data_IF_188922412751
#
_entry.id   IF_188922412751
#
_cell.length_a   1.000
_cell.length_b   1.000
_cell.length_c   1.000
_cell.angle_alpha   90.00
_cell.angle_beta   90.00
_cell.angle_gamma   90.00
#
_symmetry.space_group_name_H-M   'P 1'
#
loop_
_entity.id
_entity.type
_entity.pdbx_description
1 polymer ?
#
# COMPACT_ATOMS: atom_id res chain seq x y z
N UNK A 1 -5.54 13.49 1.77
CA UNK A 1 -6.77 13.23 2.81
C UNK A 1 -6.53 11.80 3.02
N UNK A 2 -7.07 11.51 4.18
CA UNK A 2 -6.92 9.93 4.16
C UNK A 2 -7.94 9.16 4.15
N UNK A 3 -7.95 8.29 4.27
CA UNK A 3 -9.28 6.88 4.18
C UNK A 3 -10.17 7.31 5.47
N UNK A 4 -9.59 7.87 6.78
CA UNK A 4 -10.38 8.09 7.54
C UNK A 4 -10.73 9.78 7.40
N UNK A 5 -10.35 10.41 7.16
CA UNK A 5 -11.23 11.68 6.40
C UNK A 5 -12.45 11.29 6.07
N UNK A 6 -12.45 10.40 4.82
CA UNK A 6 -13.87 10.39 3.75
C UNK A 6 -14.64 9.14 4.85
N UNK A 7 -14.11 8.44 5.65
CA UNK A 7 -15.39 7.95 6.77
C UNK A 7 -16.14 8.68 7.57
N UNK A 8 -15.09 10.18 8.11
CA UNK A 8 -15.77 11.41 8.76
C UNK A 8 -16.19 11.88 8.27
N UNK A 9 -16.24 12.36 6.58
CA UNK A 9 -17.04 13.11 5.59
C UNK A 9 -18.29 12.72 5.83
N UNK A 10 -18.55 11.18 5.36
CA UNK A 10 -19.68 10.07 5.09
C UNK A 10 -20.45 10.48 6.64
N UNK A 11 -20.04 10.09 8.00
CA UNK A 11 -20.44 10.28 8.63
C UNK A 11 -21.26 11.62 9.39
N UNK A 12 -20.76 12.35 9.20
CA UNK A 12 -21.16 13.90 9.46
C UNK A 12 -22.63 13.90 9.05
N UNK A 13 -22.67 13.30 7.40
CA UNK A 13 -23.82 13.31 6.55
C UNK A 13 -25.04 12.08 7.33
N UNK A 14 -24.76 11.32 8.13
CA UNK A 14 -26.29 10.71 8.16
C UNK A 14 -26.07 10.37 9.80
N UNK A 15 -27.40 10.14 10.24
CA UNK A 15 -27.81 10.32 11.37
C UNK A 15 -27.26 9.88 12.40
N UNK A 16 -27.07 11.11 13.70
CA UNK A 16 -25.98 10.41 14.68
C UNK A 16 -25.69 9.19 15.08
N UNK A 17 -24.77 8.63 15.78
CA UNK A 17 -24.63 6.96 15.98
C UNK A 17 -24.11 6.23 15.03
N UNK A 18 -24.49 6.59 13.85
CA UNK A 18 -24.46 5.60 12.52
C UNK A 18 -23.28 5.45 12.77
N UNK A 19 -22.90 3.93 12.36
CA UNK A 19 -21.61 3.22 12.47
C UNK A 19 -21.07 3.76 10.99
N UNK A 20 -19.43 4.08 10.39
CA UNK A 20 -19.37 4.00 9.37
C UNK A 20 -17.88 3.53 9.37
N UNK A 21 -17.18 2.49 8.55
CA UNK A 21 -15.69 1.97 8.10
C UNK A 21 -15.68 1.91 6.57
N UNK A 22 -14.44 1.92 6.52
CA UNK A 22 -14.04 1.37 5.28
C UNK A 22 -13.64 0.24 4.89
N UNK A 23 -13.15 -0.32 3.73
CA UNK A 23 -12.66 -2.13 2.97
C UNK A 23 -11.15 -2.21 3.19
N UNK A 24 -10.21 -1.13 3.33
CA UNK A 24 -9.30 -1.13 2.85
C UNK A 24 -8.36 0.09 2.68
N UNK A 25 -7.41 0.65 3.23
CA UNK A 25 -7.00 1.76 3.73
C UNK A 25 -6.33 2.52 2.66
N UNK A 26 -6.23 3.50 1.65
CA UNK A 26 -6.11 3.96 0.38
C UNK A 26 -4.64 5.13 1.25
N UNK A 27 -3.79 5.07 1.14
CA UNK A 27 -2.72 5.71 1.23
C UNK A 27 -2.85 7.23 0.56
N UNK A 28 -2.13 8.52 1.66
CA UNK A 28 -2.72 9.51 1.37
C UNK A 28 -2.30 10.15 -0.23
N UNK A 29 -1.52 9.70 -0.46
CA UNK A 29 -0.90 9.86 -2.04
C UNK A 29 -1.85 8.82 -3.09
N UNK A 30 -2.93 7.74 -3.29
CA UNK A 30 -2.55 6.97 -3.82
C UNK A 30 -4.62 8.08 -4.11
N UNK A 31 -4.69 7.55 -5.42
CA UNK A 31 -6.32 7.94 -5.72
C UNK A 31 -6.96 6.83 -6.12
N UNK A 32 -8.47 6.33 -6.20
CA UNK A 32 -8.97 5.37 -6.51
C UNK A 32 -10.43 5.19 -5.75
N UNK A 33 -10.50 3.84 -5.39
CA UNK A 33 -11.90 3.29 -4.99
C UNK A 33 -11.84 3.05 -3.76
N UNK A 34 -12.70 3.44 -2.96
CA UNK A 34 -12.78 3.43 -1.36
C UNK A 34 -14.28 2.99 -0.76
N UNK A 35 -14.26 1.62 -0.95
CA UNK A 35 -15.25 1.03 -0.24
C UNK A 35 -15.75 1.57 0.84
N UNK A 36 -17.26 1.96 1.88
CA UNK A 36 -17.39 2.21 3.04
C UNK A 36 -18.42 1.22 3.00
N UNK A 37 -18.65 0.49 4.61
CA UNK A 37 -19.46 -0.13 5.11
C UNK A 37 -20.87 1.25 6.04
N UNK A 38 -21.60 0.56 5.59
CA UNK A 38 -22.79 1.98 6.76
C UNK A 38 -23.46 0.94 7.75
N UNK A 39 -23.99 1.91 8.55
CA UNK A 39 -24.74 0.58 9.50
C UNK A 39 -24.58 -0.66 9.67
N UNK A 40 -25.61 -1.68 9.61
CA UNK A 40 -25.41 -2.70 9.72
C UNK A 40 -24.42 -3.40 8.59
N UNK A 41 -24.19 -2.92 7.33
CA UNK A 41 -23.01 -3.36 6.15
C UNK A 41 -22.04 -2.95 7.01
N UNK A 42 -21.60 -2.56 7.92
CA UNK A 42 -20.28 -2.50 8.50
C UNK A 42 -19.71 -3.96 8.95
N UNK A 43 -20.29 -4.67 9.49
CA UNK A 43 -20.04 -6.22 9.60
C UNK A 43 -19.49 -6.73 7.90
N UNK A 44 -19.95 -6.38 7.06
CA UNK A 44 -19.25 -7.00 5.61
C UNK A 44 -17.88 -6.93 5.59
N UNK A 45 -17.33 -5.44 6.16
CA UNK A 45 -16.26 -5.14 5.51
C UNK A 45 -15.26 -6.13 5.70
N UNK A 46 -14.50 -7.16 7.03
CA UNK A 46 -13.70 -7.92 6.52
C UNK A 46 -13.64 -8.82 5.59
N UNK A 47 -14.99 -8.77 5.10
CA UNK A 47 -14.89 -9.84 3.61
C UNK A 47 -14.93 -8.97 2.39
N UNK A 48 -14.82 -7.89 2.40
CA UNK A 48 -14.74 -7.03 1.45
C UNK A 48 -13.05 -6.67 1.64
N UNK A 49 -12.57 -6.78 2.39
CA UNK A 49 -11.45 -6.29 2.67
C UNK A 49 -10.99 -7.73 2.66
N UNK A 50 -10.87 -9.11 1.90
CA UNK A 50 -10.47 -10.08 1.44
C UNK A 50 -10.59 -10.52 -0.14
N UNK A 51 -11.33 -9.17 -0.44
CA UNK A 51 -11.40 -9.51 -1.92
C UNK A 51 -10.14 -8.80 -2.95
N UNK A 52 -9.53 -9.42 -4.30
CA UNK A 52 -8.96 -8.90 -4.99
C UNK A 52 -9.02 -7.41 -5.09
N UNK A 53 -7.85 -6.95 -5.54
CA UNK A 53 -7.51 -5.36 -5.31
C UNK A 53 -6.60 -5.38 -7.03
N UNK A 54 -6.94 -4.09 -7.41
CA UNK A 54 -6.11 -4.08 -9.19
C UNK A 54 -5.83 -2.48 -8.82
N UNK A 55 -4.61 -2.47 -8.90
CA UNK A 55 -3.71 -1.25 -9.00
C UNK A 55 -2.96 -0.84 -10.24
N UNK A 56 -3.23 0.47 -10.60
CA UNK A 56 -2.05 1.24 -11.50
C UNK A 56 -1.14 2.00 -11.15
N UNK A 57 0.48 1.85 -10.95
CA UNK A 57 1.30 2.75 -9.86
C UNK A 57 2.31 2.79 -11.37
N UNK A 58 2.83 4.19 -11.05
CA UNK A 58 4.29 4.67 -11.78
C UNK A 58 5.35 4.53 -10.64
N UNK A 59 6.02 3.58 -10.98
CA UNK A 59 7.71 3.88 -10.06
C UNK A 59 8.72 4.88 -10.79
N UNK A 60 9.51 5.39 -9.52
CA UNK A 60 11.12 6.28 -10.09
C UNK A 60 11.56 5.64 -10.34
N UNK A 61 12.60 4.22 -11.28
CA UNK A 61 14.03 3.93 -10.90
C UNK A 61 15.07 5.06 -10.35
N UNK A 62 16.04 4.15 -10.07
CA UNK A 62 16.99 4.92 -9.17
C UNK A 62 17.02 5.69 -8.42
N UNK A 63 16.11 5.81 -7.70
CA UNK A 63 15.33 6.79 -6.38
C UNK A 63 14.80 5.56 -5.34
N UNK A 64 14.89 5.71 -4.08
CA UNK A 64 14.03 4.80 -2.65
C UNK A 64 13.85 6.18 -1.88
N UNK A 65 12.75 6.02 -0.81
CA UNK A 65 12.62 6.41 -0.35
C UNK A 65 12.23 5.83 1.94
N UNK A 66 11.82 6.01 2.74
CA UNK A 66 11.92 5.27 3.54
C UNK A 66 10.23 4.73 3.95
N UNK A 67 9.70 5.74 3.14
CA UNK A 67 8.45 4.68 3.11
C UNK A 67 7.66 4.36 2.14
N UNK A 68 8.51 3.94 0.80
CA UNK A 68 8.45 3.92 -0.34
C UNK A 68 7.91 4.21 -1.26
N UNK A 69 7.06 5.73 -0.79
CA UNK A 69 6.49 6.45 -1.72
C UNK A 69 7.25 7.99 -2.12
N UNK A 70 6.77 8.79 -2.53
CA UNK A 70 6.77 10.06 -2.50
C UNK A 70 6.87 11.08 -1.18
N UNK A 71 5.97 10.60 -0.33
CA UNK A 71 6.09 11.27 1.01
C UNK A 71 7.36 11.38 1.78
N UNK A 72 8.40 10.56 1.52
CA UNK A 72 9.57 10.59 2.49
C UNK A 72 10.61 11.57 1.27
N UNK A 73 11.39 11.79 1.98
CA UNK A 73 12.47 12.64 1.90
C UNK A 73 13.58 10.99 0.33
N UNK A 74 13.82 11.54 -0.58
CA UNK A 74 13.99 11.41 -2.13
C UNK A 74 15.38 10.66 -2.01
N UNK A 75 16.31 9.66 -1.50
CA UNK A 75 17.60 9.02 -2.26
C UNK A 75 17.40 8.85 -3.63
N UNK A 76 18.22 9.63 -4.32
CA UNK A 76 19.00 9.19 -5.60
C UNK A 76 20.25 8.41 -5.58
N UNK A 77 20.21 7.45 -6.82
CA UNK A 77 21.36 6.59 -7.34
C UNK A 77 21.40 6.83 -8.64
N UNK A 78 22.35 7.58 -9.17
CA UNK A 78 22.48 7.94 -10.58
C UNK A 78 23.11 7.44 -11.54
N UNK A 79 23.90 6.43 -10.54
CA UNK A 79 25.38 5.19 -11.23
C UNK A 79 24.86 4.34 -11.44
N UNK A 80 23.08 3.98 -11.61
CA UNK A 80 22.81 2.28 -11.58
C UNK A 80 22.71 2.46 -13.76
N UNK A 81 22.53 1.21 -13.77
CA UNK A 81 22.21 1.07 -14.88
C UNK A 81 20.91 1.41 -15.23
N UNK A 82 20.06 1.96 -16.75
CA UNK A 82 19.04 2.22 -17.27
C UNK A 82 18.50 0.48 -17.64
N UNK A 83 17.68 0.17 -17.17
CA UNK A 83 16.95 -1.45 -17.32
C UNK A 83 15.99 -1.14 -18.79
N UNK A 84 16.39 -2.25 -19.47
CA UNK A 84 15.65 -2.24 -20.61
C UNK A 84 14.50 -2.64 -20.23
N UNK A 85 12.99 -2.58 -21.56
CA UNK A 85 11.75 -2.98 -21.39
C UNK A 85 11.90 -4.63 -20.90
N UNK A 86 12.50 -5.45 -21.58
CA UNK A 86 12.46 -6.50 -21.47
C UNK A 86 12.83 -7.01 -19.71
N UNK A 87 14.34 -6.46 -19.60
CA UNK A 87 14.73 -6.78 -17.84
C UNK A 87 13.01 -6.58 -16.86
N UNK A 88 12.44 -5.37 -17.00
CA UNK A 88 11.50 -5.37 -16.33
C UNK A 88 10.43 -5.98 -16.63
N UNK A 89 10.12 -6.65 -17.35
CA UNK A 89 9.33 -7.69 -17.76
C UNK A 89 9.53 -8.89 -17.16
N UNK A 90 11.27 -9.36 -17.32
CA UNK A 90 11.29 -10.74 -16.82
C UNK A 90 11.62 -10.59 -15.38
N UNK A 91 11.81 -9.50 -14.82
CA UNK A 91 11.67 -8.81 -13.54
C UNK A 91 10.10 -9.18 -12.63
N UNK A 92 8.99 -8.38 -13.43
CA UNK A 92 7.71 -8.31 -13.20
C UNK A 92 7.16 -9.85 -13.13
N UNK A 93 7.83 -10.76 -14.39
CA UNK A 93 7.43 -12.09 -13.89
C UNK A 93 7.86 -13.02 -12.68
N UNK A 94 9.32 -12.55 -12.52
CA UNK A 94 9.47 -13.11 -11.16
C UNK A 94 8.79 -12.80 -9.77
N UNK A 95 7.80 -11.66 -10.46
CA UNK A 95 7.40 -11.04 -8.86
C UNK A 95 5.59 -11.48 -9.34
N UNK A 96 5.23 -12.31 -9.92
CA UNK A 96 3.93 -13.16 -10.43
C UNK A 96 3.84 -14.21 -9.75
N UNK A 97 2.74 -14.89 -8.82
CA UNK A 97 2.19 -15.69 -8.19
C UNK A 97 2.81 -15.48 -6.59
N UNK A 98 2.84 -17.05 -6.04
CA UNK A 98 2.86 -16.66 -4.38
C UNK A 98 4.54 -16.17 -4.01
N UNK A 99 4.78 -14.73 -3.39
CA UNK A 99 5.94 -14.26 -3.23
C UNK A 99 5.91 -14.11 -1.87
N UNK A 100 7.06 -13.83 -1.09
CA UNK A 100 6.92 -13.30 -0.03
C UNK A 100 7.51 -11.97 0.05
N UNK A 101 6.52 -11.31 0.94
CA UNK A 101 6.46 -9.65 0.93
C UNK A 101 7.03 -9.17 2.41
N UNK A 102 8.13 -8.33 2.51
CA UNK A 102 7.95 -7.97 3.82
C UNK A 102 7.74 -6.67 3.82
N UNK A 103 6.82 -6.37 4.37
CA UNK A 103 5.57 -4.93 4.58
C UNK A 103 6.21 -3.82 5.24
N UNK A 104 6.08 -2.79 4.33
CA UNK A 104 6.92 -1.57 4.82
C UNK A 104 7.03 -1.04 6.08
N UNK A 105 8.40 -0.03 6.63
CA UNK A 105 8.36 0.03 7.92
C UNK A 105 7.10 0.79 8.31
N UNK A 106 6.60 1.78 7.56
CA UNK A 106 5.48 2.65 7.58
C UNK A 106 4.37 1.94 7.99
N UNK A 107 3.93 0.79 7.49
CA UNK A 107 2.61 0.43 7.37
C UNK A 107 1.63 0.16 8.94
N UNK A 108 0.54 0.28 9.10
CA UNK A 108 -0.60 0.09 10.14
C UNK A 108 -0.13 -0.90 10.62
N UNK A 109 1.12 -1.75 10.61
CA UNK A 109 0.82 -3.05 11.11
C UNK A 109 1.16 -3.59 12.27
N UNK A 110 0.15 -4.04 13.13
CA UNK A 110 0.42 -4.67 14.51
C UNK A 110 1.36 -6.09 15.01
N UNK A 111 1.97 -5.74 15.97
CA UNK A 111 3.08 -6.78 15.92
C UNK A 111 2.80 -6.58 17.93
N UNK A 112 2.91 -7.73 18.19
CA UNK A 112 2.48 -7.94 19.84
C UNK A 112 1.78 -6.75 20.56
N UNK A 113 0.82 -6.25 19.95
CA UNK A 113 -0.22 -5.17 20.69
C UNK A 113 0.32 -3.80 20.43
N UNK A 114 1.34 -3.50 19.67
CA UNK A 114 1.86 -2.15 19.05
C UNK A 114 2.30 -2.19 17.70
N UNK A 115 2.28 -0.92 17.11
CA UNK A 115 1.92 -0.57 16.06
C UNK A 115 3.99 -0.53 15.43
N UNK A 116 3.95 -1.29 14.62
CA UNK A 116 5.54 -1.45 14.30
C UNK A 116 6.32 -0.38 13.92
N UNK A 117 5.93 0.82 12.90
CA UNK A 117 6.19 1.94 13.14
C UNK A 117 6.56 2.83 14.32
N UNK A 118 5.98 2.71 15.63
CA UNK A 118 6.42 3.03 16.61
C UNK A 118 7.39 2.91 16.71
N UNK A 119 7.89 0.96 17.08
CA UNK A 119 9.07 0.48 17.70
C UNK A 119 10.56 1.25 17.00
N UNK A 120 10.06 0.89 15.67
CA UNK A 120 11.23 1.45 14.62
C UNK A 120 11.99 3.15 14.60
N UNK A 121 10.76 3.78 15.32
CA UNK A 121 11.33 5.48 15.48
C UNK A 121 11.47 5.36 16.71
N UNK A 122 11.23 4.66 17.84
CA UNK A 122 12.22 4.25 18.66
C UNK A 122 13.82 3.90 18.65
N UNK A 123 13.87 3.88 17.66
CA UNK A 123 15.47 2.76 17.44
C UNK A 123 15.57 1.81 17.69
N UNK A 124 14.74 1.01 18.19
CA UNK A 124 14.86 -0.54 17.85
C UNK A 124 14.94 -0.81 17.07
N UNK A 125 16.03 -2.18 16.85
CA UNK A 125 16.22 -3.35 16.05
C UNK A 125 15.18 -4.16 15.75
N UNK A 126 13.43 -4.03 14.53
CA UNK A 126 12.79 -4.58 14.70
C UNK A 126 12.58 -4.67 13.56
N UNK A 127 12.81 -6.49 13.01
CA UNK A 127 13.00 -7.34 11.85
C UNK A 127 11.31 -7.44 11.77
N UNK A 128 10.98 -6.50 10.18
CA UNK A 128 9.41 -6.75 9.66
C UNK A 128 9.15 -8.21 9.43
N UNK A 129 7.92 -9.33 9.96
CA UNK A 129 7.35 -10.44 9.62
C UNK A 129 7.58 -10.03 8.12
N UNK A 130 8.00 -11.09 7.42
CA UNK A 130 7.55 -11.17 6.24
C UNK A 130 5.75 -11.97 6.17
N UNK A 131 5.50 -11.93 5.01
CA UNK A 131 4.23 -12.77 4.92
C UNK A 131 4.13 -13.20 3.13
N UNK A 132 3.55 -14.11 3.06
CA UNK A 132 2.89 -15.22 1.68
C UNK A 132 2.06 -14.10 1.36
N UNK A 133 2.50 -13.20 -0.09
CA UNK A 133 1.41 -12.50 -0.79
C UNK A 133 0.94 -13.28 -2.39
N UNK A 134 -0.27 -13.15 -2.85
CA UNK A 134 -0.98 -13.42 -4.27
C UNK A 134 -0.76 -12.27 -5.13
N UNK A 135 -0.19 -12.79 -6.37
CA UNK A 135 0.62 -11.33 -7.43
C UNK A 135 -0.61 -11.87 -8.81
N UNK A 136 -1.79 -11.70 -8.74
CA UNK A 136 -2.51 -12.37 -9.96
C UNK A 136 -1.91 -12.29 -11.15
N UNK A 137 -1.01 -10.71 -11.55
CA UNK A 137 -0.77 -10.32 -12.56
C UNK A 137 -0.17 -9.00 -12.27
N UNK A 138 0.80 -8.72 -13.55
CA UNK A 138 2.03 -7.70 -13.02
C UNK A 138 2.31 -7.23 -14.31
N UNK A 139 1.49 -6.22 -15.01
CA UNK A 139 1.81 -5.70 -16.72
C UNK A 139 2.87 -4.39 -16.84
N UNK A 140 3.72 -4.54 -17.09
CA UNK A 140 4.41 -3.25 -17.56
C UNK A 140 3.60 -2.68 -18.57
N UNK A 141 2.87 -1.52 -18.70
CA UNK A 141 1.83 -0.82 -19.29
C UNK A 141 2.56 0.46 -20.03
N UNK A 142 3.52 1.04 -19.69
CA UNK A 142 4.46 1.52 -19.82
C UNK A 142 5.42 1.72 -19.33
N UNK A 143 6.81 2.42 -20.26
CA UNK A 143 8.00 2.37 -19.45
C UNK A 143 9.00 3.60 -21.02
N UNK A 144 9.04 4.26 -19.68
CA UNK A 144 10.44 5.74 -20.26
C UNK A 144 11.10 6.05 -19.42
N UNK A 145 12.68 6.18 -18.96
CA UNK A 145 13.46 6.11 -18.22
C UNK A 145 13.45 7.62 -17.85
N UNK A 146 12.87 7.96 -16.16
CA UNK A 146 13.29 6.83 -15.25
C UNK A 146 11.81 6.24 -14.31
N UNK A 147 10.42 6.63 -15.55
CA UNK A 147 9.24 5.74 -15.39
C UNK A 147 8.74 4.75 -16.20
#
# INVERSE_FOLDING_TARGET
MTSRDVVNVVQRRLPRKTKVGHAGTLDPLAEGVLVLGVGPAVRLVPYVQQQPKHYQATFRLGSSSVSGDLEGEISKFPDLPIPTREELEAAAENLTGEIEQIPPAHSAIWVDGERAYRRIRAGEEFEMPSRIVQIDALEITRYEFPE
#
